data_IF_831046181327
#
_entry.id   IF_831046181327
#
_cell.length_a   1.000
_cell.length_b   1.000
_cell.length_c   1.000
_cell.angle_alpha   90.00
_cell.angle_beta   90.00
_cell.angle_gamma   90.00
#
_symmetry.space_group_name_H-M   'P 1'
#
loop_
_entity.id
_entity.type
_entity.pdbx_description
1 polymer ?
#
# COMPACT_ATOMS: atom_id res chain seq x y z
N UNK A 1 1.27 -11.86 10.98
CA UNK A 1 1.30 -10.74 11.26
C UNK A 1 -0.31 -10.28 11.02
N UNK A 2 -0.98 -9.51 11.59
CA UNK A 2 -2.25 -9.22 11.66
C UNK A 2 -1.99 -7.50 11.70
N UNK A 3 -3.14 -6.43 11.26
CA UNK A 3 -3.79 -5.61 11.49
C UNK A 3 -4.32 -5.74 12.83
N UNK A 4 -4.25 -5.02 14.03
CA UNK A 4 -4.86 -5.08 15.31
C UNK A 4 -5.36 -3.44 15.83
N UNK A 5 -6.46 -3.74 17.03
CA UNK A 5 -6.73 -2.41 17.74
C UNK A 5 -6.78 -3.08 19.26
N UNK A 6 -6.19 -2.29 20.25
CA UNK A 6 -6.09 -2.69 22.12
C UNK A 6 -6.31 -1.65 21.92
N UNK A 7 -7.72 -1.04 22.81
CA UNK A 7 -8.00 -0.07 23.91
C UNK A 7 -8.16 1.27 22.74
N UNK A 8 -8.19 1.38 21.78
CA UNK A 8 -8.28 2.61 20.85
C UNK A 8 -7.17 3.07 20.31
N UNK A 9 -5.86 2.13 20.10
CA UNK A 9 -4.53 2.21 19.88
C UNK A 9 -4.85 1.63 18.68
N UNK A 10 -4.32 1.73 17.25
CA UNK A 10 -4.16 0.43 16.14
C UNK A 10 -2.77 0.14 15.62
N UNK A 11 -2.68 -0.80 15.28
CA UNK A 11 -0.79 -1.26 14.93
C UNK A 11 -1.09 -2.41 14.06
N UNK A 12 -0.06 -3.05 14.31
CA UNK A 12 0.25 -4.42 13.91
C UNK A 12 0.36 -5.72 15.27
N UNK A 13 -0.18 -6.55 14.89
CA UNK A 13 -0.08 -7.85 16.37
C UNK A 13 0.76 -9.13 15.87
N UNK A 14 1.51 -9.74 16.05
CA UNK A 14 2.29 -11.00 15.93
C UNK A 14 1.82 -11.92 16.58
N UNK A 15 1.50 -13.38 15.73
CA UNK A 15 1.03 -14.42 16.32
C UNK A 15 1.86 -15.58 16.01
N UNK A 16 1.64 -16.50 16.67
CA UNK A 16 2.19 -17.94 16.33
C UNK A 16 1.74 -18.41 14.75
N UNK A 17 1.96 -19.58 14.30
CA UNK A 17 1.14 -20.45 13.63
C UNK A 17 -0.16 -20.65 14.30
N UNK A 18 0.00 -21.19 15.43
CA UNK A 18 -0.90 -21.70 16.44
C UNK A 18 -1.97 -20.68 16.77
N UNK A 19 -2.35 -19.87 16.25
CA UNK A 19 -2.75 -18.37 16.60
C UNK A 19 -2.20 -17.71 18.06
N UNK A 20 -1.66 -18.25 18.87
CA UNK A 20 -1.43 -17.53 20.00
C UNK A 20 -0.37 -16.29 20.14
N UNK A 21 -0.89 -15.42 20.59
CA UNK A 21 -0.08 -14.23 20.61
C UNK A 21 1.52 -13.82 20.80
N UNK A 22 2.06 -13.58 20.77
CA UNK A 22 3.36 -13.13 21.07
C UNK A 22 3.40 -11.50 21.15
N UNK A 23 2.98 -11.05 20.62
CA UNK A 23 2.91 -8.82 20.92
C UNK A 23 2.13 -8.11 19.99
N UNK A 24 1.71 -7.17 20.63
CA UNK A 24 1.11 -5.86 19.80
C UNK A 24 2.23 -4.44 19.62
N UNK A 25 2.05 -4.04 18.70
CA UNK A 25 2.73 -2.31 19.01
C UNK A 25 1.92 -1.86 17.94
N UNK A 26 1.53 -0.86 18.98
CA UNK A 26 0.19 -0.25 18.41
C UNK A 26 0.72 1.86 18.98
N UNK A 27 -0.36 2.27 18.63
CA UNK A 27 -0.32 3.32 18.81
C UNK A 27 -1.45 4.46 18.62
N UNK A 28 -1.76 5.42 19.35
CA UNK A 28 -3.18 6.10 19.48
C UNK A 28 -3.73 6.55 18.70
N UNK A 29 -4.89 5.96 18.10
CA UNK A 29 -5.73 6.60 16.87
C UNK A 29 -6.48 4.78 15.86
N UNK A 30 -6.75 4.93 14.66
CA UNK A 30 -7.17 3.97 13.88
C UNK A 30 -6.32 3.13 13.69
N UNK A 31 -6.63 1.82 13.38
CA UNK A 31 -5.46 0.53 13.04
C UNK A 31 -5.44 0.87 11.81
N UNK A 32 -4.52 -0.32 11.67
CA UNK A 32 -3.91 -0.41 9.69
C UNK A 32 -5.18 -0.73 9.04
N UNK A 33 -4.95 -0.55 7.57
CA UNK A 33 -6.21 -1.11 6.81
C UNK A 33 -5.16 -2.45 5.74
N UNK A 34 -3.89 -2.32 5.79
CA UNK A 34 -3.12 -3.08 4.97
C UNK A 34 -1.60 -3.73 5.83
N UNK A 35 -1.30 -4.71 5.63
CA UNK A 35 0.17 -5.66 6.05
C UNK A 35 0.46 -6.01 4.86
N UNK A 36 1.88 -5.93 4.68
CA UNK A 36 2.62 -6.80 4.02
C UNK A 36 3.86 -7.17 4.82
N UNK A 37 4.38 -8.79 4.37
CA UNK A 37 5.59 -9.36 5.13
C UNK A 37 6.77 -9.14 3.73
N UNK A 38 8.20 -8.87 4.52
CA UNK A 38 9.20 -8.61 3.72
C UNK A 38 9.78 -10.08 4.47
N UNK A 39 9.70 -11.25 3.90
CA UNK A 39 10.87 -12.64 4.89
C UNK A 39 12.06 -12.40 4.51
N UNK A 40 12.71 -12.05 3.67
CA UNK A 40 14.39 -11.98 3.53
C UNK A 40 15.24 -10.55 4.20
N UNK A 41 14.21 -9.40 4.54
CA UNK A 41 14.61 -8.90 5.66
C UNK A 41 13.81 -8.94 6.83
N UNK A 42 13.10 -9.85 6.96
CA UNK A 42 12.26 -10.20 8.77
C UNK A 42 11.73 -9.08 9.01
N UNK A 43 11.00 -7.91 7.75
CA UNK A 43 9.99 -7.09 8.42
C UNK A 43 8.81 -6.93 7.62
N UNK A 44 7.76 -6.24 8.84
CA UNK A 44 6.40 -6.83 8.24
C UNK A 44 5.92 -4.54 8.00
N UNK A 45 5.66 -4.51 6.81
CA UNK A 45 5.27 -3.18 6.41
C UNK A 45 3.19 -2.88 6.58
N UNK A 46 3.10 -1.87 7.50
CA UNK A 46 1.45 -1.34 7.26
C UNK A 46 0.98 0.30 6.84
N UNK A 47 0.08 -0.59 6.64
CA UNK A 47 -0.54 1.16 5.91
C UNK A 47 -2.18 1.33 6.63
N UNK A 48 -1.88 2.65 6.88
CA UNK A 48 -2.81 3.57 8.22
C UNK A 48 -3.92 4.65 6.90
N UNK A 49 -4.50 4.00 7.27
CA UNK A 49 -5.72 4.81 6.14
C UNK A 49 -5.99 6.37 6.52
N UNK A 50 -6.62 6.36 7.87
CA UNK A 50 -6.80 7.32 8.40
C UNK A 50 -5.69 7.98 8.88
N UNK A 51 -4.54 7.61 9.08
CA UNK A 51 -3.17 8.43 9.49
C UNK A 51 -2.56 9.28 8.61
N UNK A 52 -2.44 8.66 6.92
CA UNK A 52 -1.86 9.05 5.90
C UNK A 52 -0.35 8.00 5.83
N UNK A 53 0.21 7.25 6.66
CA UNK A 53 1.02 6.80 7.40
C UNK A 53 0.99 5.17 6.74
N UNK A 54 2.55 4.93 6.55
CA UNK A 54 3.26 4.49 6.45
C UNK A 54 4.18 3.46 7.46
N UNK A 55 3.85 2.51 8.30
CA UNK A 55 4.78 1.68 9.13
C UNK A 55 5.21 0.65 9.12
N UNK A 56 7.28 0.77 9.57
CA UNK A 56 7.74 -0.58 9.41
C UNK A 56 8.25 -0.94 10.82
N UNK A 57 7.82 -2.25 10.78
CA UNK A 57 7.71 -3.33 11.94
C UNK A 57 9.12 -4.40 11.37
N UNK A 58 10.02 -4.48 12.43
CA UNK A 58 11.03 -5.30 12.51
C UNK A 58 10.70 -6.85 13.21
N UNK A 59 10.47 -8.10 12.47
CA UNK A 59 10.38 -9.32 13.17
C UNK A 59 11.77 -9.88 13.75
N UNK A 60 11.86 -9.85 15.08
CA UNK A 60 12.58 -10.66 16.00
C UNK A 60 12.52 -11.86 16.28
N UNK A 61 13.79 -12.43 16.96
CA UNK A 61 14.05 -13.71 16.56
C UNK A 61 12.96 -15.37 16.98
N UNK A 62 11.91 -14.48 17.76
CA UNK A 62 11.46 -15.43 18.66
C UNK A 62 9.80 -14.72 17.48
N UNK A 63 9.84 -14.18 16.67
CA UNK A 63 8.69 -13.81 15.57
C UNK A 63 8.04 -12.62 16.08
N UNK A 64 7.81 -12.30 17.37
CA UNK A 64 7.30 -10.74 17.88
C UNK A 64 8.04 -9.30 16.83
N UNK A 65 7.43 -8.62 16.72
CA UNK A 65 7.90 -7.23 16.10
C UNK A 65 7.66 -5.81 16.91
N UNK A 66 8.77 -5.00 16.16
CA UNK A 66 9.16 -3.93 17.49
C UNK A 66 9.49 -2.80 15.91
N UNK A 67 8.50 -1.77 16.37
CA UNK A 67 8.42 -0.51 15.06
C UNK A 67 9.98 0.02 14.92
N UNK A 68 10.10 0.36 13.80
CA UNK A 68 11.60 0.84 13.08
C UNK A 68 11.25 1.75 12.62
N UNK A 69 10.41 2.11 11.88
CA UNK A 69 10.22 3.61 11.08
C UNK A 69 8.82 3.70 10.77
N UNK A 70 8.54 4.45 10.30
CA UNK A 70 7.44 5.48 9.65
C UNK A 70 7.06 6.85 9.28
N UNK A 71 6.36 6.98 8.18
CA UNK A 71 6.54 7.97 7.01
C UNK A 71 5.11 8.53 6.91
N UNK A 72 5.03 9.41 7.59
CA UNK A 72 3.85 10.21 7.10
C UNK A 72 3.79 11.01 5.75
N UNK A 73 2.77 10.89 4.87
CA UNK A 73 2.35 11.72 3.84
C UNK A 73 1.76 13.37 4.47
N UNK A 74 2.49 14.61 3.79
CA UNK A 74 1.82 15.47 3.94
C UNK A 74 1.68 16.37 2.43
N UNK A 75 1.33 15.42 1.08
CA UNK A 75 1.37 16.27 -0.05
C UNK A 75 -0.21 16.71 -0.01
N UNK A 76 -0.26 17.30 -0.57
CA UNK A 76 -1.89 18.10 -1.26
C UNK A 76 -2.40 16.98 -1.59
N UNK A 77 -3.99 16.93 -1.13
CA UNK A 77 -4.68 16.14 -1.41
C UNK A 77 -5.74 16.03 -2.45
N UNK A 78 -6.01 15.36 -3.00
CA UNK A 78 -7.23 15.22 -4.27
C UNK A 78 -8.09 15.85 -4.56
N UNK A 79 -9.42 16.20 -5.55
CA UNK A 79 -10.36 17.14 -5.08
C UNK A 79 -11.79 16.13 -4.67
N UNK A 80 -11.23 14.47 -4.26
CA UNK A 80 -12.55 14.11 -3.91
C UNK A 80 -13.07 14.73 -2.56
N UNK A 81 -14.38 14.14 -2.41
CA UNK A 81 -14.93 14.50 -0.95
C UNK A 81 -14.14 13.50 -0.01
N UNK A 82 -13.83 12.14 -0.53
CA UNK A 82 -12.90 11.02 0.65
C UNK A 82 -11.87 11.28 0.53
N UNK A 83 -11.13 12.66 0.11
CA UNK A 83 -9.57 12.97 -0.35
C UNK A 83 -9.44 14.03 0.69
N UNK A 84 -9.64 14.30 1.84
CA UNK A 84 -9.74 15.27 3.05
C UNK A 84 -8.67 15.34 3.76
N UNK A 85 -7.67 13.80 3.52
CA UNK A 85 -5.99 13.67 4.44
C UNK A 85 -5.58 12.64 3.39
N UNK A 86 -4.13 13.19 3.12
CA UNK A 86 -3.38 11.48 2.68
C UNK A 86 -4.51 10.36 3.82
N UNK A 87 -4.10 9.08 2.42
CA UNK A 87 -4.95 7.72 2.78
C UNK A 87 -4.40 6.83 2.45
N UNK A 88 -3.07 6.64 3.31
CA UNK A 88 -2.38 5.49 2.69
C UNK A 88 -3.16 3.78 2.91
N UNK A 89 -3.41 3.54 1.75
CA UNK A 89 -4.18 2.23 1.80
C UNK A 89 -3.74 1.19 1.43
N UNK A 90 -2.51 0.89 0.89
CA UNK A 90 -1.70 -0.57 0.71
C UNK A 90 -0.24 -0.10 0.62
N UNK A 91 0.61 -1.06 1.00
CA UNK A 91 1.84 -1.43 1.56
C UNK A 91 2.29 -2.67 1.10
N UNK A 92 3.39 -3.11 -0.60
CA UNK A 92 3.84 -4.21 -0.66
C UNK A 92 5.41 -4.51 -1.42
N UNK A 93 6.06 -5.40 -1.37
CA UNK A 93 7.00 -5.40 -2.53
C UNK A 93 7.04 -5.12 -4.03
N UNK A 94 7.64 -4.30 -4.36
CA UNK A 94 7.98 -4.32 -5.85
C UNK A 94 8.93 -5.60 -5.98
N UNK A 95 8.55 -5.99 -7.28
CA UNK A 95 9.79 -7.08 -8.05
C UNK A 95 11.27 -7.02 -7.71
N UNK A 96 11.83 -5.85 -7.42
CA UNK A 96 13.58 -5.44 -7.19
C UNK A 96 12.76 -4.91 -5.49
N UNK A 97 12.28 -5.61 -4.75
CA UNK A 97 12.59 -5.61 -3.67
C UNK A 97 12.52 -4.15 -2.53
N UNK A 98 11.98 -3.35 -3.64
CA UNK A 98 11.44 -1.88 -3.53
C UNK A 98 9.90 -2.25 -2.48
N UNK A 99 9.48 -0.71 -1.29
CA UNK A 99 8.05 -0.69 -1.24
C UNK A 99 7.22 -0.06 -1.90
N UNK A 100 6.08 -0.58 -2.60
CA UNK A 100 5.65 0.52 -3.19
C UNK A 100 4.45 0.55 -1.77
N UNK A 101 3.95 2.07 -2.47
CA UNK A 101 2.48 2.10 -1.55
C UNK A 101 1.46 3.23 -2.27
N UNK A 102 0.23 2.89 -1.67
CA UNK A 102 -0.96 3.27 -2.72
C UNK A 102 -2.02 4.53 -2.06
N UNK A 103 -1.31 5.87 -1.95
CA UNK A 103 -2.31 6.97 -1.45
C UNK A 103 -3.43 7.51 -1.86
N UNK A 104 -4.44 7.41 -1.70
CA UNK A 104 -5.34 7.12 -2.09
C UNK A 104 -5.88 9.19 -2.05
N UNK A 105 -5.47 9.50 -0.93
CA UNK A 105 -5.76 11.10 -0.60
C UNK A 105 -5.04 11.67 -1.52
N UNK A 106 -4.03 11.13 -1.75
CA UNK A 106 -2.80 12.55 -2.13
C UNK A 106 -2.84 12.11 -3.99
N UNK A 107 -3.86 11.39 -4.24
CA UNK A 107 -4.05 10.79 -5.56
C UNK A 107 -2.19 10.12 -6.10
N UNK A 108 -1.56 9.17 -5.37
CA UNK A 108 0.17 9.40 -5.64
C UNK A 108 0.39 7.76 -5.37
N UNK A 109 1.25 7.36 -6.03
CA UNK A 109 2.17 6.10 -5.88
C UNK A 109 3.41 6.11 -5.37
N UNK A 110 3.72 6.15 -4.25
CA UNK A 110 5.15 6.17 -3.85
C UNK A 110 5.67 4.72 -4.10
N UNK A 111 7.23 4.73 -4.48
CA UNK A 111 8.26 3.83 -4.11
C UNK A 111 9.04 4.39 -3.06
N UNK A 112 9.77 3.00 -2.23
CA UNK A 112 11.05 3.56 -1.44
C UNK A 112 11.76 2.35 -0.93
N UNK A 113 13.12 2.96 -0.91
CA UNK A 113 14.35 2.21 -1.38
C UNK A 113 14.15 1.61 0.14
N UNK A 114 14.37 0.66 1.07
CA UNK A 114 14.15 -0.16 1.70
C UNK A 114 15.53 -0.71 3.10
N UNK A 115 16.30 -0.40 3.28
CA UNK A 115 17.08 -0.28 4.25
C UNK A 115 17.22 -1.72 4.88
N UNK A 116 18.05 -2.83 5.61
CA UNK A 116 18.41 -4.09 6.00
C UNK A 116 17.86 -3.23 7.71
N UNK A 117 17.45 -2.40 8.11
CA UNK A 117 17.16 -1.98 9.27
C UNK A 117 15.23 -1.69 9.50
N UNK A 118 15.00 -1.69 7.93
CA UNK A 118 13.84 -1.24 7.91
C UNK A 118 13.52 0.32 8.01
N UNK A 119 14.49 1.21 7.19
CA UNK A 119 14.42 2.58 7.10
C UNK A 119 13.92 2.95 5.84
N UNK A 120 13.56 3.55 5.31
CA UNK A 120 12.44 4.10 4.35
C UNK A 120 13.30 5.29 3.47
N UNK A 121 13.08 5.47 2.04
CA UNK A 121 14.34 6.39 1.52
C UNK A 121 13.23 6.52 0.56
N UNK A 122 12.25 7.31 -0.13
CA UNK A 122 11.87 7.90 -1.16
C UNK A 122 12.61 7.71 -2.58
N UNK A 123 12.34 6.50 -3.13
CA UNK A 123 12.85 6.78 -4.56
C UNK A 123 12.40 7.50 -5.76
N UNK A 124 10.64 7.59 -5.55
CA UNK A 124 10.03 7.73 -6.89
C UNK A 124 8.54 8.20 -6.38
N UNK A 125 7.68 8.85 -7.48
CA UNK A 125 6.40 9.03 -6.92
C UNK A 125 5.81 9.54 -7.95
N UNK A 126 4.73 8.55 -8.40
CA UNK A 126 4.14 8.45 -9.28
C UNK A 126 2.46 9.35 -9.17
N UNK A 127 1.98 10.07 -10.27
CA UNK A 127 1.13 11.02 -9.38
C UNK A 127 -0.09 11.03 -10.40
N UNK A 128 -1.17 10.25 -10.26
CA UNK A 128 -2.40 9.72 -10.98
C UNK A 128 -3.37 10.99 -11.23
N UNK A 129 -3.95 11.12 -12.34
CA UNK A 129 -5.06 11.70 -12.59
C UNK A 129 -5.64 12.55 -10.93
N UNK A 130 -6.42 13.49 -11.29
CA UNK A 130 -6.33 14.24 -9.64
C UNK A 130 -8.25 12.92 -9.80
N UNK A 131 -8.50 12.58 -8.53
CA UNK A 131 -9.83 11.84 -7.92
C UNK A 131 -9.76 10.25 -8.64
N UNK A 132 -8.32 9.98 -8.60
CA UNK A 132 -8.42 8.65 -9.05
C UNK A 132 -8.31 7.82 -7.56
N UNK A 133 -7.83 8.38 -6.68
CA UNK A 133 -7.93 7.77 -5.15
C UNK A 133 -7.11 5.77 -5.52
N UNK A 134 -5.92 6.11 -5.80
CA UNK A 134 -4.88 4.92 -5.81
C UNK A 134 -4.94 3.96 -4.24
N UNK A 135 -4.97 2.81 -4.58
CA UNK A 135 -6.40 1.90 -3.75
C UNK A 135 -5.03 0.66 -3.62
N UNK A 136 -5.01 -0.26 -4.26
CA UNK A 136 -3.86 -1.47 -4.01
C UNK A 136 -3.51 -1.58 -5.40
N UNK A 137 -1.71 -1.95 -5.84
CA UNK A 137 -1.49 -2.48 -6.91
C UNK A 137 -1.07 -3.66 -7.00
N UNK A 138 -0.78 -4.57 -7.76
CA UNK A 138 -0.68 -5.18 -7.95
C UNK A 138 0.62 -6.26 -9.40
N UNK A 139 1.78 -6.25 -9.31
CA UNK A 139 2.64 -6.64 -10.51
C UNK A 139 2.41 -7.51 -11.61
N UNK A 140 2.59 -7.27 -12.86
CA UNK A 140 2.44 -8.39 -13.69
C UNK A 140 3.90 -9.45 -13.50
N UNK A 141 3.42 -10.66 -13.92
CA UNK A 141 4.20 -11.35 -13.50
C UNK A 141 5.12 -11.58 -13.98
N UNK A 142 5.66 -10.44 -15.29
CA UNK A 142 7.09 -10.13 -16.08
C UNK A 142 7.77 -9.30 -15.32
N UNK A 143 6.94 -8.76 -13.95
CA UNK A 143 7.74 -7.61 -13.23
C UNK A 143 8.00 -6.30 -14.41
N UNK A 144 7.45 -6.04 -15.37
CA UNK A 144 7.84 -4.63 -16.53
C UNK A 144 6.10 -4.24 -15.91
N UNK A 145 4.95 -4.33 -15.69
CA UNK A 145 3.69 -4.09 -15.39
C UNK A 145 3.81 -4.08 -13.87
N UNK A 146 2.51 -3.29 -13.78
CA UNK A 146 1.53 -3.07 -12.47
C UNK A 146 0.07 -2.68 -13.13
N UNK A 147 -0.56 -2.98 -12.14
CA UNK A 147 -1.89 -2.57 -12.40
C UNK A 147 -2.45 -2.08 -11.35
N UNK A 148 -3.10 -1.01 -11.09
CA UNK A 148 -3.40 -0.02 -9.92
C UNK A 148 -4.56 -0.15 -10.16
N UNK A 149 -5.66 -0.05 -9.25
CA UNK A 149 -7.26 0.10 -9.21
C UNK A 149 -7.20 1.34 -8.43
N UNK A 150 -8.06 2.26 -9.02
CA UNK A 150 -8.39 3.57 -8.46
C UNK A 150 -9.97 3.46 -7.91
N UNK A 151 -9.66 3.67 -6.85
CA UNK A 151 -11.09 3.55 -6.00
C UNK A 151 -12.60 4.51 -6.16
N UNK A 152 -11.88 5.98 -6.23
CA UNK A 152 -12.58 6.54 -6.14
C UNK A 152 -13.61 7.02 -8.02
N UNK A 153 -12.71 6.97 -9.40
CA UNK A 153 -12.62 7.23 -10.55
C UNK A 153 -13.49 5.23 -11.10
N UNK A 154 -13.48 4.50 -10.41
CA UNK A 154 -13.92 2.90 -11.06
C UNK A 154 -12.96 2.80 -11.84
N UNK A 155 -11.51 2.83 -11.87
CA UNK A 155 -10.58 2.78 -12.85
C UNK A 155 -9.47 2.01 -12.70
N UNK A 156 -8.59 1.05 -14.22
CA UNK A 156 -7.75 0.25 -13.75
C UNK A 156 -6.75 1.08 -14.86
N UNK A 157 -5.57 1.49 -13.48
CA UNK A 157 -4.72 2.02 -14.76
C UNK A 157 -3.44 0.84 -14.83
N UNK A 158 -2.95 1.18 -15.97
CA UNK A 158 -1.73 -0.19 -16.52
C UNK A 158 -0.12 0.94 -16.41
N UNK A 159 0.63 0.53 -15.65
CA UNK A 159 1.77 1.06 -14.95
C UNK A 159 2.78 0.17 -15.69
N UNK A 160 4.13 0.71 -16.45
CA UNK A 160 5.29 0.38 -17.27
C UNK A 160 6.03 0.78 -15.64
N UNK A 161 6.56 -0.47 -15.32
CA UNK A 161 7.53 -0.14 -13.75
C UNK A 161 9.02 0.28 -14.19
N UNK A 162 9.79 0.67 -13.84
CA UNK A 162 11.35 0.60 -13.96
C UNK A 162 12.31 0.54 -12.52
N UNK A 163 12.77 -0.66 -12.71
CA UNK A 163 13.49 -0.82 -11.59
C UNK A 163 14.80 -0.68 -11.16
N UNK A 164 15.50 0.15 -12.40
CA UNK A 164 16.41 1.39 -12.17
C UNK A 164 16.11 2.06 -11.21
N UNK A 165 15.21 2.76 -11.10
CA UNK A 165 15.06 3.95 -10.24
C UNK A 165 13.38 3.91 -8.92
N UNK A 166 12.82 3.09 -9.78
CA UNK A 166 11.38 2.43 -8.95
C UNK A 166 10.35 3.42 -9.46
N UNK A 167 10.61 4.16 -10.57
CA UNK A 167 9.55 4.76 -11.22
C UNK A 167 8.25 4.02 -11.89
N UNK A 168 7.33 4.69 -11.68
CA UNK A 168 6.14 4.48 -12.33
C UNK A 168 6.00 5.44 -13.77
N UNK A 169 5.30 4.43 -15.26
CA UNK A 169 4.81 5.37 -16.44
C UNK A 169 3.67 4.84 -16.55
N UNK A 170 2.83 5.98 -16.94
CA UNK A 170 1.26 5.52 -17.01
C UNK A 170 1.00 5.43 -18.72
N UNK A 171 0.82 4.02 -19.20
CA UNK A 171 0.30 3.42 -20.41
C UNK A 171 -1.20 3.45 -20.82
N UNK A 172 -1.78 3.09 -20.12
CA UNK A 172 -3.03 3.10 -20.47
C UNK A 172 -3.89 3.09 -19.01
N UNK A 173 -5.18 3.75 -19.06
CA UNK A 173 -6.40 3.89 -18.16
C UNK A 173 -7.45 3.43 -18.84
N UNK A 174 -8.67 2.50 -17.93
CA UNK A 174 -9.60 2.27 -18.57
C UNK A 174 -10.88 2.22 -17.33
N UNK A 175 -12.07 2.59 -17.73
CA UNK A 175 -12.57 2.25 -16.61
C UNK A 175 -13.20 0.36 -16.81
N UNK A 176 -13.44 0.42 -15.50
CA UNK A 176 -13.78 -0.79 -14.59
C UNK A 176 -15.82 -1.33 -14.73
N UNK A 177 -16.04 -0.17 -15.19
CA UNK A 177 -17.81 0.19 -15.06
C UNK A 177 -18.00 -0.04 -16.11
N UNK A 178 -19.29 -0.73 -16.76
CA UNK A 178 -19.73 -0.30 -18.07
C UNK A 178 -20.43 0.89 -18.48
N UNK A 179 -20.90 1.73 -20.19
CA UNK A 179 -20.73 2.94 -19.79
C UNK A 179 -21.79 3.37 -19.32
N UNK A 180 -22.91 2.41 -19.54
CA UNK A 180 -24.33 2.73 -19.04
C UNK A 180 -24.51 2.49 -17.41
N UNK A 181 -23.27 2.84 -16.66
CA UNK A 181 -23.17 2.36 -14.82
C UNK A 181 -23.32 3.73 -14.85
N UNK A 182 -24.58 3.90 -13.63
CA UNK A 182 -24.90 5.33 -13.21
C UNK A 182 -24.58 5.51 -11.51
N UNK A 183 -25.16 4.27 -10.95
CA UNK A 183 -24.98 4.44 -9.81
C UNK A 183 -23.88 4.59 -8.64
N UNK A 184 -23.53 4.42 -7.57
CA UNK A 184 -22.92 5.10 -7.03
C UNK A 184 -21.71 3.36 -6.87
N UNK A 185 -20.22 3.70 -7.03
CA UNK A 185 -19.63 2.32 -7.06
C UNK A 185 -17.43 3.24 -6.33
N UNK A 186 -16.87 2.20 -5.74
CA UNK A 186 -16.12 2.27 -4.89
C UNK A 186 -14.96 0.95 -5.82
N UNK A 187 -13.75 1.04 -5.79
CA UNK A 187 -13.56 0.06 -6.69
C UNK A 187 -12.50 -0.13 -5.43
N UNK A 188 -12.28 -2.01 -5.38
CA UNK A 188 -11.88 -2.56 -3.87
C UNK A 188 -9.92 -2.58 -4.37
N UNK A 189 -9.96 -3.87 -5.10
CA UNK A 189 -9.03 -4.74 -5.51
C UNK A 189 -8.55 -5.20 -6.38
N UNK A 190 -7.05 -5.13 -6.79
CA UNK A 190 -6.86 -5.86 -8.09
C UNK A 190 -6.41 -7.10 -7.89
N UNK A 191 -6.50 -8.52 -8.98
CA UNK A 191 -5.21 -9.44 -8.47
C UNK A 191 -4.81 -9.67 -10.11
N UNK A 192 -4.18 -10.51 -10.55
CA UNK A 192 -3.45 -10.86 -11.88
C UNK A 192 -3.30 -12.37 -11.35
N UNK A 193 -3.73 -13.25 -12.54
CA UNK A 193 -3.42 -14.66 -12.48
C UNK A 193 -1.94 -14.76 -12.81
N UNK A 194 -1.88 -16.23 -12.08
CA UNK A 194 0.20 -16.70 -12.05
C UNK A 194 0.55 -16.48 -13.52
N UNK A 195 -0.63 -16.81 -14.98
CA UNK A 195 -0.01 -16.75 -15.90
C UNK A 195 0.07 -15.27 -16.48
N UNK A 196 -0.26 -14.46 -15.90
CA UNK A 196 -0.37 -12.77 -16.29
C UNK A 196 -1.40 -12.86 -17.56
N UNK A 197 -2.79 -13.65 -17.33
CA UNK A 197 -3.52 -13.41 -18.66
C UNK A 197 -4.92 -13.11 -18.31
N UNK A 198 -5.20 -12.72 -17.03
CA UNK A 198 -6.34 -12.51 -15.85
C UNK A 198 -5.84 -11.54 -14.78
#
# INVERSE_FOLDING_TARGET
YTVTEVDGAGGCGAYTPAFELLNTVTEEGAPLCYVAVDEPRQLVYGANYHKGEVNVYKILADGSIEATDHIYHDEPVGPHENQDNPHVHYTDLTPDQRLAVCDLGTDRVYTYDVSAEGKLTEAAVYVAAAGTGPRHLVFHPNHQYAYLVGELDSSLTVLRYNEADGSFEEIQKVPTLPEDFTDFNSGAAVRVSKDGRF
#
